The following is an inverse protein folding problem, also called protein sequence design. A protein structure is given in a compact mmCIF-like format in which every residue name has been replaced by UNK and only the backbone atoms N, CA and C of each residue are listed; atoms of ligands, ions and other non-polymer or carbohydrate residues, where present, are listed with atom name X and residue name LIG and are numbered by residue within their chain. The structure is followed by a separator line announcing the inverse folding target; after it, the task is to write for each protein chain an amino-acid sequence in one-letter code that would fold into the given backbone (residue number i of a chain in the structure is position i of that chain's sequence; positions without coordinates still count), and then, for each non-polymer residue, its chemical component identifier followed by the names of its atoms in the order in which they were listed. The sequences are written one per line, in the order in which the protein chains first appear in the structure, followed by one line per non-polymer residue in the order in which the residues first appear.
data_IF_920332138912
#
_entry.id   IF_920332138912
#
_cell.length_a   1.000
_cell.length_b   1.000
_cell.length_c   1.000
_cell.angle_alpha   90.00
_cell.angle_beta   90.00
_cell.angle_gamma   90.00
#
_symmetry.space_group_name_H-M   'P 1'
#
loop_
_entity.id
_entity.type
_entity.pdbx_description
1 polymer ?
#
# COMPACT_ATOMS: atom_id res chain seq x y z
N UNK A 1 -23.24 4.05 22.15
CA UNK A 1 -22.91 4.14 23.43
C UNK A 1 -21.82 5.42 23.05
N UNK A 2 -22.24 5.96 21.71
CA UNK A 2 -20.97 7.00 21.48
C UNK A 2 -21.92 8.16 21.47
N UNK A 3 -23.20 8.37 22.05
CA UNK A 3 -24.07 9.99 22.25
C UNK A 3 -23.88 10.55 23.54
N UNK A 4 -23.20 9.49 24.78
CA UNK A 4 -23.17 9.94 26.10
C UNK A 4 -22.47 11.54 26.12
N UNK A 5 -23.18 12.58 26.18
CA UNK A 5 -22.12 14.25 26.35
C UNK A 5 -21.45 14.36 27.31
N UNK A 6 -21.05 12.97 28.36
CA UNK A 6 -20.24 13.20 29.40
C UNK A 6 -18.72 13.19 29.19
N UNK A 7 -18.29 12.44 27.52
CA UNK A 7 -17.36 12.25 27.27
C UNK A 7 -16.60 13.04 26.63
N UNK A 8 -15.37 13.22 26.90
CA UNK A 8 -15.10 14.64 26.01
C UNK A 8 -14.62 14.59 24.76
N UNK A 9 -14.84 15.63 23.89
CA UNK A 9 -15.31 15.53 22.15
C UNK A 9 -13.62 14.71 21.43
N UNK A 10 -12.37 15.06 22.27
CA UNK A 10 -11.41 14.22 21.65
C UNK A 10 -11.35 12.64 22.02
N UNK A 11 -12.07 12.31 22.85
CA UNK A 11 -11.61 11.08 23.51
C UNK A 11 -12.93 10.14 22.67
N UNK A 12 -14.14 10.84 22.52
CA UNK A 12 -15.19 10.33 21.65
C UNK A 12 -14.54 10.33 20.08
N UNK A 13 -13.79 11.13 19.78
CA UNK A 13 -13.15 11.22 18.57
C UNK A 13 -12.43 9.87 18.13
N UNK A 14 -11.02 9.49 18.99
CA UNK A 14 -10.39 8.45 19.13
C UNK A 14 -11.46 7.55 19.17
N UNK A 15 -12.32 7.20 20.02
CA UNK A 15 -12.98 5.99 20.21
C UNK A 15 -13.74 5.70 18.73
N UNK A 16 -14.08 6.87 18.28
CA UNK A 16 -15.12 6.80 17.08
C UNK A 16 -13.77 6.20 15.84
N UNK A 17 -12.81 6.42 15.98
CA UNK A 17 -11.84 5.88 14.91
C UNK A 17 -11.58 4.50 15.73
N UNK A 18 -11.18 3.85 16.50
CA UNK A 18 -11.24 2.30 16.97
C UNK A 18 -12.30 1.85 16.94
N UNK A 19 -13.29 2.26 16.97
CA UNK A 19 -14.52 1.12 16.34
C UNK A 19 -14.65 1.38 15.35
N UNK A 20 -14.50 2.49 14.16
CA UNK A 20 -14.11 2.23 13.15
C UNK A 20 -13.32 1.03 12.35
N UNK A 21 -12.04 1.34 12.57
CA UNK A 21 -11.11 0.12 12.45
C UNK A 21 -11.29 -1.07 13.05
N UNK A 22 -11.95 -1.63 14.17
CA UNK A 22 -12.37 -2.61 14.75
C UNK A 22 -13.97 -3.23 13.19
N UNK A 23 -14.73 -2.30 12.87
CA UNK A 23 -15.66 -2.60 12.29
C UNK A 23 -14.99 -3.15 11.04
N UNK A 24 -14.09 -2.30 10.14
CA UNK A 24 -13.46 -2.78 9.02
C UNK A 24 -12.66 -4.08 9.11
N UNK A 25 -12.23 -4.16 10.25
CA UNK A 25 -11.36 -5.28 10.21
C UNK A 25 -12.20 -6.81 10.33
N UNK A 26 -13.61 -6.50 10.87
CA UNK A 26 -14.36 -7.42 11.32
C UNK A 26 -14.97 -7.95 10.06
N UNK A 27 -15.48 -7.19 9.31
CA UNK A 27 -15.87 -6.92 7.77
C UNK A 27 -14.87 -7.97 7.39
N UNK A 28 -13.67 -7.92 6.91
CA UNK A 28 -12.65 -7.90 5.89
C UNK A 28 -12.49 -9.49 6.51
N UNK A 29 -12.88 -10.10 7.88
CA UNK A 29 -12.70 -11.65 8.06
C UNK A 29 -13.69 -11.87 7.48
N UNK A 30 -14.85 -11.34 7.92
CA UNK A 30 -16.38 -11.92 7.33
C UNK A 30 -16.30 -12.21 6.08
N UNK A 31 -15.38 -11.34 5.07
CA UNK A 31 -15.44 -11.19 3.89
C UNK A 31 -14.32 -12.82 3.32
N UNK A 32 -13.13 -12.74 4.08
CA UNK A 32 -11.87 -13.55 3.71
C UNK A 32 -11.19 -13.04 2.39
N UNK A 33 -11.56 -11.49 2.54
CA UNK A 33 -10.35 -10.81 1.70
C UNK A 33 -9.11 -10.82 2.19
N UNK A 34 -8.01 -11.10 1.09
CA UNK A 34 -6.45 -10.75 0.88
C UNK A 34 -6.52 -9.17 0.55
N UNK A 35 -5.61 -7.78 1.71
CA UNK A 35 -5.40 -7.12 1.03
C UNK A 35 -4.12 -6.65 0.82
N UNK A 36 -3.75 -6.55 -0.92
CA UNK A 36 -2.66 -6.29 -1.40
C UNK A 36 -1.75 -5.15 -1.81
N UNK A 37 -1.17 -4.52 -0.71
CA UNK A 37 -0.82 -2.98 -1.07
C UNK A 37 0.66 -2.84 -2.08
N UNK A 38 0.59 -2.01 -2.88
CA UNK A 38 1.58 -1.30 -3.54
C UNK A 38 2.31 -0.11 -3.06
N UNK A 39 3.45 0.01 -2.96
CA UNK A 39 3.93 0.65 -1.85
C UNK A 39 5.71 1.27 -2.80
N UNK A 40 6.32 2.27 -2.38
CA UNK A 40 7.38 2.77 -3.28
C UNK A 40 7.40 3.85 -3.64
N UNK A 41 8.48 4.73 -4.42
CA UNK A 41 8.33 6.05 -5.05
C UNK A 41 7.48 6.23 -6.33
N UNK A 42 7.48 7.54 -6.34
CA UNK A 42 6.96 7.89 -7.85
C UNK A 42 7.54 7.80 -8.77
N UNK A 43 6.75 6.89 -10.15
CA UNK A 43 7.11 6.66 -10.92
C UNK A 43 7.60 5.29 -11.32
N UNK A 44 7.40 4.67 -10.10
CA UNK A 44 8.40 3.08 -9.94
C UNK A 44 7.44 2.18 -10.77
N UNK A 45 5.78 2.84 -10.96
CA UNK A 45 4.94 1.76 -11.83
C UNK A 45 4.18 1.01 -10.89
N UNK A 46 3.57 1.47 -9.72
CA UNK A 46 2.89 0.72 -8.80
C UNK A 46 1.42 0.51 -9.32
N UNK A 47 0.88 1.89 -9.92
CA UNK A 47 -0.23 1.73 -10.40
C UNK A 47 -0.85 0.76 -11.94
N UNK A 48 0.64 0.98 -12.76
CA UNK A 48 0.70 -0.19 -14.15
C UNK A 48 0.96 -1.76 -13.07
N UNK A 49 1.40 -1.60 -12.54
CA UNK A 49 1.76 -2.89 -12.07
C UNK A 49 0.79 -4.02 -11.40
N UNK A 50 0.15 -2.74 -10.27
CA UNK A 50 -1.39 -2.99 -10.66
C UNK A 50 -2.42 -3.52 -10.93
N UNK A 51 -2.62 -2.66 -12.16
CA UNK A 51 -3.46 -2.46 -13.77
C UNK A 51 -3.34 -4.10 -14.32
N UNK A 52 -1.36 -4.52 -14.38
CA UNK A 52 -1.34 -5.97 -15.35
C UNK A 52 -1.86 -6.84 -14.53
N UNK A 53 -1.41 -6.92 -13.30
CA UNK A 53 -2.38 -8.04 -12.39
C UNK A 53 -3.62 -8.02 -12.15
N UNK A 54 -4.82 -6.95 -12.39
CA UNK A 54 -5.82 -6.88 -12.59
C UNK A 54 -6.38 -7.43 -14.07
N UNK A 55 -5.81 -6.98 -14.99
CA UNK A 55 -5.46 -7.56 -16.96
C UNK A 55 -6.81 -6.19 -16.76
N UNK A 56 -7.16 -5.35 -16.47
CA UNK A 56 -7.68 -4.16 -16.47
C UNK A 56 -7.16 -2.73 -16.21
N UNK A 57 -6.79 -1.91 -16.88
CA UNK A 57 -6.94 -0.24 -16.32
C UNK A 57 -8.06 0.08 -15.38
N UNK A 58 -7.53 0.09 -14.12
CA UNK A 58 -8.56 0.73 -12.99
C UNK A 58 -7.71 1.99 -12.54
N UNK A 59 -6.44 1.36 -12.09
CA UNK A 59 -6.01 2.79 -11.42
C UNK A 59 -4.55 3.88 -12.09
N UNK A 60 -5.29 4.96 -12.14
CA UNK A 60 -4.40 6.03 -13.26
C UNK A 60 -3.34 5.54 -13.08
N UNK A 61 -2.64 5.92 -14.58
CA UNK A 61 -1.37 6.18 -14.78
C UNK A 61 -0.87 6.88 -15.79
N UNK A 62 -0.22 8.29 -14.87
CA UNK A 62 0.55 9.15 -15.81
C UNK A 62 1.50 8.87 -15.76
N UNK A 63 2.95 9.33 -16.35
CA UNK A 63 3.95 9.81 -16.66
C UNK A 63 4.29 11.08 -16.27
N UNK A 64 2.87 11.97 -16.12
CA UNK A 64 3.54 13.28 -14.98
C UNK A 64 3.36 12.59 -13.23
N UNK A 65 4.29 13.08 -12.45
CA UNK A 65 4.31 13.16 -11.36
C UNK A 65 3.40 13.41 -10.44
N UNK A 66 3.00 12.58 -9.42
CA UNK A 66 1.84 12.95 -8.14
C UNK A 66 0.49 12.30 -8.30
N UNK A 67 0.01 11.91 -9.29
CA UNK A 67 -1.85 11.48 -9.95
C UNK A 67 -2.11 10.92 -8.79
N UNK A 68 -1.77 10.14 -8.49
CA UNK A 68 -1.65 9.35 -6.59
C UNK A 68 -2.05 9.46 -5.93
N UNK A 69 -2.49 10.99 -5.66
CA UNK A 69 -2.43 12.04 -4.47
C UNK A 69 -3.57 11.07 -3.09
N UNK A 70 -4.23 9.75 -3.52
CA UNK A 70 -4.70 9.39 -2.35
C UNK A 70 -4.74 7.85 -2.86
N UNK A 71 -5.13 7.10 -1.48
CA UNK A 71 -5.55 5.26 -1.62
C UNK A 71 -6.46 5.06 -2.45
N UNK A 72 -6.01 4.33 -3.49
CA UNK A 72 -6.65 3.40 -4.59
C UNK A 72 -7.11 2.27 -4.42
N UNK A 73 -8.30 1.60 -4.37
CA UNK A 73 -8.78 0.29 -4.07
C UNK A 73 -9.55 -0.40 -5.09
N UNK A 74 -9.28 -1.62 -5.47
CA UNK A 74 -10.03 -2.48 -6.61
C UNK A 74 -10.10 -3.96 -6.38
N UNK A 75 -10.82 -4.42 -6.31
CA UNK A 75 -11.32 -5.92 -6.04
C UNK A 75 -10.40 -6.76 -7.40
N UNK A 76 -9.79 -8.07 -7.05
CA UNK A 76 -9.14 -8.52 -8.04
C UNK A 76 -9.45 -10.14 -7.73
N UNK A 77 -10.51 -10.35 -8.46
CA UNK A 77 -11.40 -11.28 -8.84
C UNK A 77 -9.58 -12.90 -9.28
N UNK A 78 -9.43 -13.51 -8.56
CA UNK A 78 -8.27 -14.46 -8.91
C UNK A 78 -9.29 -15.38 -9.84
N UNK A 79 -8.74 -16.71 -10.09
CA UNK A 79 -9.55 -17.85 -10.22
C UNK A 79 -9.33 -18.96 -9.05
N UNK A 80 -8.69 -18.42 -8.13
CA UNK A 80 -9.11 -19.08 -6.96
C UNK A 80 -10.39 -18.91 -5.80
N UNK A 81 -11.01 -18.66 -6.53
CA UNK A 81 -12.12 -17.80 -5.57
C UNK A 81 -11.94 -16.47 -4.25
N UNK A 82 -10.60 -16.56 -3.78
CA UNK A 82 -11.02 -15.55 -2.60
C UNK A 82 -10.38 -13.92 -3.67
N UNK A 83 -11.12 -13.66 -2.90
CA UNK A 83 -11.19 -11.95 -2.64
C UNK A 83 -10.13 -11.60 -2.30
N UNK A 84 -9.09 -10.83 -3.30
CA UNK A 84 -7.89 -10.20 -2.89
C UNK A 84 -8.79 -9.01 -3.23
N UNK A 85 -8.42 -7.93 -2.48
CA UNK A 85 -8.37 -6.22 -2.94
C UNK A 85 -6.98 -5.95 -2.94
N UNK A 86 -6.52 -5.04 -4.46
CA UNK A 86 -5.40 -4.52 -4.82
C UNK A 86 -5.32 -2.96 -4.29
N UNK A 87 -4.46 -2.56 -3.56
CA UNK A 87 -4.20 -1.35 -2.86
C UNK A 87 -3.13 -0.57 -3.53
N UNK A 88 -2.90 0.57 -4.58
CA UNK A 88 -2.60 1.83 -5.40
C UNK A 88 -2.64 2.72 -4.02
N UNK A 89 -1.29 3.05 -3.82
CA UNK A 89 -0.22 4.27 -2.85
C UNK A 89 0.34 5.34 -3.76
N UNK A 90 -0.06 6.71 -2.89
CA UNK A 90 0.80 7.85 -3.29
C UNK A 90 2.33 7.08 -3.49
N UNK A 91 3.14 7.51 -4.36
CA UNK A 91 4.59 7.46 -4.07
C UNK A 91 5.51 8.05 -2.77
N UNK A 92 6.33 7.38 -1.97
CA UNK A 92 6.72 8.14 -0.92
C UNK A 92 7.88 9.47 -0.70
N UNK A 93 8.03 9.41 -2.27
CA UNK A 93 9.12 10.42 -2.32
C UNK A 93 8.39 11.49 -2.51
N UNK A 94 7.21 11.97 -2.43
CA UNK A 94 6.56 13.24 -2.50
C UNK A 94 5.83 13.82 -1.39
N UNK A 95 6.02 12.72 -0.68
CA UNK A 95 5.76 13.09 0.97
C UNK A 95 6.15 13.70 1.68
N UNK A 96 5.74 14.86 2.67
CA UNK A 96 7.24 14.75 4.09
C UNK A 96 7.34 13.81 4.99
N UNK A 97 8.15 13.81 5.99
CA UNK A 97 8.32 12.79 6.70
C UNK A 97 7.36 12.34 7.53
N UNK A 98 6.37 13.42 8.02
CA UNK A 98 5.58 12.64 9.28
C UNK A 98 4.14 12.37 7.99
N UNK A 99 3.73 12.68 7.17
CA UNK A 99 2.82 11.93 5.90
C UNK A 99 3.33 10.72 5.23
N UNK A 100 4.74 10.72 5.32
CA UNK A 100 4.83 9.31 4.86
C UNK A 100 5.02 7.96 5.94
N UNK A 101 5.52 8.71 6.84
CA UNK A 101 5.17 7.56 8.26
C UNK A 101 3.65 7.58 8.68
N UNK A 102 2.76 8.51 8.33
CA UNK A 102 1.21 8.12 8.47
C UNK A 102 0.84 7.11 7.39
N UNK A 103 1.45 7.31 6.02
CA UNK A 103 0.90 6.21 5.09
C UNK A 103 1.87 4.94 5.56
N UNK A 104 3.37 4.58 5.57
CA UNK A 104 3.58 3.49 6.03
C UNK A 104 2.61 2.56 7.01
N UNK A 105 1.91 3.71 8.26
CA UNK A 105 1.17 3.49 9.12
C UNK A 105 0.26 2.87 8.96
N UNK A 106 -0.56 3.23 7.92
CA UNK A 106 -1.66 3.15 7.32
C UNK A 106 -1.95 1.77 6.59
N UNK A 107 -0.82 1.39 5.62
CA UNK A 107 -0.58 0.53 4.57
C UNK A 107 -0.07 -0.69 5.17
N UNK A 108 0.19 -0.56 6.50
CA UNK A 108 0.59 -1.77 7.93
C UNK A 108 -0.26 -2.32 8.74
N UNK A 109 -1.35 -1.18 8.43
CA UNK A 109 -2.88 -1.77 9.08
C UNK A 109 -3.62 -2.49 8.66
N UNK A 110 -3.84 -2.07 7.12
CA UNK A 110 -4.82 -2.64 6.06
C UNK A 110 -4.17 -3.81 5.36
N UNK A 111 -3.10 -3.44 4.51
CA UNK A 111 -2.81 -4.72 3.91
C UNK A 111 -1.98 -5.60 4.66
N UNK A 112 -2.39 -7.13 4.01
CA UNK A 112 -2.34 -8.60 4.58
C UNK A 112 -0.54 -8.90 3.65
N UNK A 113 -0.19 -8.11 2.50
CA UNK A 113 1.11 -8.43 2.01
C UNK A 113 1.27 -6.89 1.28
N UNK A 114 2.56 -6.39 1.51
CA UNK A 114 2.58 -5.13 0.96
C UNK A 114 3.97 -5.85 -0.34
N UNK A 115 3.59 -5.09 -1.63
CA UNK A 115 4.66 -5.01 -2.80
C UNK A 115 5.09 -3.74 -2.97
N UNK A 116 6.78 -3.91 -2.28
CA UNK A 116 7.94 -2.54 -2.21
C UNK A 116 7.80 -2.52 -3.24
N UNK A 117 7.56 -1.85 -4.63
CA UNK A 117 7.67 -1.81 -6.08
C UNK A 117 9.34 -0.61 -5.83
N UNK A 118 10.37 -0.89 -6.52
CA UNK A 118 11.37 -0.62 -6.94
C UNK A 118 11.74 -0.30 -8.46
N UNK A 119 12.71 0.56 -8.42
CA UNK A 119 13.14 0.38 -10.69
C UNK A 119 14.49 0.62 -9.66
N UNK A 120 15.34 -0.66 -9.47
CA UNK A 120 16.88 -0.24 -9.58
C UNK A 120 17.44 -0.22 -8.27
N UNK A 121 18.12 0.27 -7.89
CA UNK A 121 19.40 0.44 -6.30
C UNK A 121 17.77 1.15 -5.59
N UNK A 122 17.75 0.37 -4.12
CA UNK A 122 16.93 1.21 -3.28
C UNK A 122 17.45 2.54 -2.39
N UNK A 123 16.39 3.27 -2.67
CA UNK A 123 17.13 4.63 -1.99
C UNK A 123 16.66 4.77 -0.64
N UNK A 124 17.71 5.32 0.17
CA UNK A 124 17.81 5.86 1.64
C UNK A 124 15.83 5.44 2.18
N UNK A 125 15.39 6.31 1.59
CA UNK A 125 13.95 6.51 2.02
C UNK A 125 13.49 5.55 1.74
N UNK A 126 13.80 4.80 0.72
CA UNK A 126 12.73 3.41 0.25
C UNK A 126 13.15 2.17 1.17
N UNK A 127 14.66 2.05 1.74
CA UNK A 127 15.21 1.20 2.76
C UNK A 127 14.83 1.78 3.75
N UNK A 128 14.06 2.71 4.68
CA UNK A 128 13.12 3.23 5.78
C UNK A 128 12.31 2.58 5.78
N UNK A 129 11.56 3.19 4.98
CA UNK A 129 10.49 2.39 4.79
C UNK A 129 9.72 1.21 4.32
N UNK A 130 10.88 0.50 3.90
CA UNK A 130 10.64 -1.38 4.16
C UNK A 130 11.37 -1.62 5.41
N UNK A 131 11.97 -1.13 5.80
CA UNK A 131 12.13 -1.51 7.24
C UNK A 131 11.51 -1.26 8.46
N UNK A 132 10.51 -0.80 8.49
CA UNK A 132 9.57 0.44 9.06
C UNK A 132 8.55 -0.47 8.92
N UNK A 133 8.05 -0.98 7.60
CA UNK A 133 6.83 -1.81 7.40
C UNK A 133 7.11 -3.53 7.69
N UNK A 134 8.18 -4.04 7.63
CA UNK A 134 9.15 -5.13 8.35
C UNK A 134 9.17 -4.90 9.70
N UNK A 135 9.23 -4.28 10.31
CA UNK A 135 9.46 -4.14 12.05
C UNK A 135 7.96 -4.12 12.56
N UNK A 136 6.96 -4.00 11.40
CA UNK A 136 5.20 -4.04 12.26
C UNK A 136 4.82 -5.38 11.41
N UNK A 137 5.83 -6.57 10.75
CA UNK A 137 5.59 -7.64 10.79
C UNK A 137 4.43 -8.46 10.12
N UNK A 138 4.68 -7.08 8.96
CA UNK A 138 4.14 -7.38 7.06
C UNK A 138 4.71 -8.08 6.93
N UNK A 139 4.07 -9.15 5.58
CA UNK A 139 4.88 -9.81 4.55
C UNK A 139 5.03 -8.41 3.56
N UNK A 140 6.74 -8.38 3.13
CA UNK A 140 7.22 -7.74 2.58
C UNK A 140 7.40 -7.94 0.94
N UNK A 141 7.09 -8.17 -0.13
CA UNK A 141 7.65 -8.45 -1.45
C UNK A 141 8.37 -7.19 -1.91
N UNK A 142 9.66 -7.85 -2.25
CA UNK A 142 10.45 -6.85 -2.86
C UNK A 142 9.94 -7.13 -4.52
N UNK A 143 9.64 -6.03 -5.18
CA UNK A 143 9.38 -5.90 -6.86
C UNK A 143 10.18 -5.16 -7.87
N UNK A 144 11.13 -5.73 -8.31
CA UNK A 144 12.01 -5.10 -9.04
C UNK A 144 11.41 -4.57 -10.48
N UNK A 145 10.31 -3.77 -10.45
CA UNK A 145 10.11 -3.29 -11.42
C UNK A 145 10.68 -2.57 -12.84
N UNK A 146 10.23 -2.33 -14.07
CA UNK A 146 11.12 -2.05 -15.59
C UNK A 146 12.27 -2.66 -15.60
N UNK A 147 12.23 -4.16 -15.32
CA UNK A 147 13.24 -4.95 -15.27
C UNK A 147 13.84 -5.08 -16.60
N UNK A 148 13.33 -4.89 -17.62
CA UNK A 148 13.46 -4.41 -19.48
C UNK A 148 14.27 -3.64 -19.55
N UNK A 149 14.57 -2.67 -18.68
CA UNK A 149 15.58 -1.66 -19.03
C UNK A 149 17.05 -1.65 -18.44
N UNK A 150 17.11 -3.50 -18.41
CA UNK A 150 18.88 -3.63 -17.72
C UNK A 150 19.10 -5.00 -18.04
N UNK A 151 20.36 -4.60 -18.97
CA UNK A 151 21.22 -5.40 -19.47
C UNK A 151 20.78 -7.19 -18.19
N UNK A 152 21.01 -8.54 -18.92
CA UNK A 152 20.92 -9.44 -17.67
C UNK A 152 21.77 -9.48 -16.86
N UNK A 153 23.08 -8.86 -17.12
CA UNK A 153 24.02 -8.82 -16.36
C UNK A 153 24.07 -8.45 -15.12
N UNK A 154 23.56 -6.90 -15.26
CA UNK A 154 22.66 -6.13 -14.22
C UNK A 154 21.74 -6.61 -13.06
N UNK A 155 20.72 -7.50 -13.83
CA UNK A 155 19.88 -8.18 -13.22
C UNK A 155 20.63 -9.10 -12.45
N UNK A 156 20.88 -9.79 -12.89
CA UNK A 156 22.65 -11.40 -12.16
C UNK A 156 22.58 -10.43 -10.77
N UNK A 157 22.92 -9.04 -10.68
CA UNK A 157 23.36 -8.69 -9.52
C UNK A 157 22.58 -7.57 -8.52
N UNK A 158 21.17 -7.35 -9.17
CA UNK A 158 20.41 -6.84 -8.46
C UNK A 158 19.27 -7.74 -7.98
N UNK A 159 19.38 -9.12 -8.05
CA UNK A 159 18.34 -9.73 -7.60
C UNK A 159 19.42 -11.00 -6.97
#
# INVERSE_FOLDING_TARGET
MLGDSSIPAAVRQELSQEFSEMEAISEKLRQSEIHIAAFGRVGTGKSSLLNALLGRTVFSTSPLHGETTRQQRSDWVSASSEHVVLIDTPGIDELDGEAREELAQSVARIADIVLMVCEGDMTETELRAARNLAERQRPLLLVLNKADRYPQVELDILL
#
